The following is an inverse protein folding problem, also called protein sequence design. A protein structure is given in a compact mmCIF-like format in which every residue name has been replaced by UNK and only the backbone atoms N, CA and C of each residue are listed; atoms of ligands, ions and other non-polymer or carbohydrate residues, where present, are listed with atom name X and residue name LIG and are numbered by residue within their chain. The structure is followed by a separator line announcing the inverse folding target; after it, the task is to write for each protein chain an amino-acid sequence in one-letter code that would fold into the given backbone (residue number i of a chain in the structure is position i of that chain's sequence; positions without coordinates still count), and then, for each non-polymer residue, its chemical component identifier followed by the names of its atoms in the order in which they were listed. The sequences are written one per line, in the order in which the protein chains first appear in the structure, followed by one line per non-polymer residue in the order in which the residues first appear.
data_IF_288904563316
#
_entry.id   IF_288904563316
#
_cell.length_a   1.000
_cell.length_b   1.000
_cell.length_c   1.000
_cell.angle_alpha   90.00
_cell.angle_beta   90.00
_cell.angle_gamma   90.00
#
_symmetry.space_group_name_H-M   'P 1'
#
loop_
_entity.id
_entity.type
_entity.pdbx_description
1 polymer ?
#
# COMPACT_ATOMS: atom_id res chain seq x y z
N UNK A 1 40.78 -13.33 -61.21
CA UNK A 1 41.34 -13.85 -59.47
C UNK A 1 40.36 -12.49 -58.66
N UNK A 2 39.35 -12.37 -57.91
CA UNK A 2 39.13 -10.91 -58.00
C UNK A 2 39.90 -10.91 -55.96
N UNK A 3 39.80 -9.48 -55.56
CA UNK A 3 39.96 -9.35 -54.52
C UNK A 3 39.54 -10.09 -53.45
N UNK A 4 40.17 -9.98 -51.86
CA UNK A 4 40.35 -8.58 -51.55
C UNK A 4 40.93 -8.02 -50.23
N UNK A 5 41.18 -6.78 -49.84
CA UNK A 5 41.97 -6.12 -48.86
C UNK A 5 40.92 -4.84 -48.75
N UNK A 6 40.04 -4.40 -48.17
CA UNK A 6 38.80 -3.88 -47.53
C UNK A 6 38.93 -4.48 -45.86
N UNK A 7 39.36 -3.61 -45.32
CA UNK A 7 38.94 -3.74 -43.72
C UNK A 7 38.97 -2.30 -42.89
N UNK A 8 38.11 -2.38 -41.81
CA UNK A 8 38.54 -1.31 -40.90
C UNK A 8 38.09 0.27 -41.59
N UNK A 9 36.27 0.03 -41.78
CA UNK A 9 35.82 1.45 -41.11
C UNK A 9 34.28 0.90 -40.48
N UNK A 10 34.40 0.54 -39.63
CA UNK A 10 33.04 0.20 -39.00
C UNK A 10 33.37 1.35 -37.10
N UNK A 11 33.22 2.74 -37.72
CA UNK A 11 32.50 2.97 -36.39
C UNK A 11 31.90 2.46 -35.23
N UNK A 12 32.66 3.42 -34.12
CA UNK A 12 32.19 3.54 -33.06
C UNK A 12 30.50 4.10 -33.03
N UNK A 13 29.93 3.39 -32.63
CA UNK A 13 28.43 3.77 -32.44
C UNK A 13 28.09 4.19 -31.02
N UNK A 14 28.45 5.79 -30.93
CA UNK A 14 27.64 6.14 -29.10
C UNK A 14 26.42 5.34 -28.86
N UNK A 15 26.19 4.44 -27.88
CA UNK A 15 25.12 4.19 -27.26
C UNK A 15 24.45 5.68 -26.99
N UNK A 16 22.82 5.63 -27.22
CA UNK A 16 22.30 6.51 -26.88
C UNK A 16 22.40 6.45 -25.10
N UNK A 17 22.56 7.53 -24.25
CA UNK A 17 22.52 7.76 -22.98
C UNK A 17 21.03 7.36 -22.43
N UNK A 18 21.14 6.22 -21.85
CA UNK A 18 20.06 6.30 -20.85
C UNK A 18 19.50 7.58 -20.46
N UNK A 19 18.04 7.43 -20.32
CA UNK A 19 17.80 8.81 -19.49
C UNK A 19 18.35 8.23 -17.68
N UNK A 20 19.09 9.14 -17.03
CA UNK A 20 19.21 7.97 -15.55
C UNK A 20 17.83 8.11 -14.84
N UNK A 21 17.56 7.56 -14.02
CA UNK A 21 16.53 6.89 -13.28
C UNK A 21 16.34 7.99 -12.80
N UNK A 22 14.65 9.07 -12.82
CA UNK A 22 14.45 10.47 -12.04
C UNK A 22 14.12 9.57 -10.85
N UNK A 23 14.72 9.84 -9.37
CA UNK A 23 14.58 9.33 -8.60
C UNK A 23 12.71 9.83 -8.09
N UNK A 24 12.09 8.64 -7.62
CA UNK A 24 10.66 9.02 -7.52
C UNK A 24 10.55 10.18 -6.58
N UNK A 25 9.73 11.60 -6.80
CA UNK A 25 8.96 12.34 -6.33
C UNK A 25 8.73 11.59 -5.09
N UNK A 26 9.35 12.40 -3.58
CA UNK A 26 9.35 11.91 -2.65
C UNK A 26 7.52 12.16 -2.39
N UNK A 27 6.81 10.75 -2.38
CA UNK A 27 5.61 10.67 -2.04
C UNK A 27 5.05 10.32 -0.83
N UNK A 28 4.09 10.81 -0.18
CA UNK A 28 3.67 10.22 1.07
C UNK A 28 4.04 9.72 1.50
N UNK A 29 5.27 9.81 2.85
CA UNK A 29 6.43 8.61 3.36
C UNK A 29 5.58 8.20 4.72
N UNK A 30 4.39 8.75 5.32
CA UNK A 30 3.62 8.97 6.43
C UNK A 30 2.30 8.41 5.76
N UNK A 31 1.73 8.23 6.92
CA UNK A 31 -0.33 8.31 6.28
C UNK A 31 -0.51 9.86 6.21
N UNK A 32 -0.02 10.61 7.30
CA UNK A 32 -0.34 11.84 7.64
C UNK A 32 -0.46 12.54 6.47
N UNK A 33 0.99 12.44 5.93
CA UNK A 33 1.44 13.01 4.46
C UNK A 33 -0.06 12.61 2.95
N UNK A 34 -1.00 11.86 3.68
CA UNK A 34 -1.59 11.77 2.59
C UNK A 34 -3.16 12.78 2.27
N UNK A 35 -3.50 13.03 1.56
CA UNK A 35 -5.04 13.34 1.22
C UNK A 35 -6.05 12.71 2.84
N UNK A 36 -6.41 13.95 3.14
CA UNK A 36 -7.31 13.16 4.27
C UNK A 36 -8.24 12.05 4.18
N UNK A 37 -8.89 12.03 3.45
CA UNK A 37 -10.09 10.96 2.60
C UNK A 37 -8.80 9.64 2.24
N UNK A 38 -7.57 9.57 1.70
CA UNK A 38 -6.79 8.79 1.58
C UNK A 38 -6.28 8.15 3.09
N UNK A 39 -5.75 9.42 3.99
CA UNK A 39 -5.56 9.01 5.12
C UNK A 39 -6.22 8.31 5.68
N UNK A 40 -7.85 8.91 5.84
CA UNK A 40 -8.98 7.78 6.62
C UNK A 40 -8.96 6.42 5.60
N UNK A 41 -9.09 6.32 4.57
CA UNK A 41 -8.93 4.84 4.42
C UNK A 41 -8.25 3.93 4.17
N UNK A 42 -6.97 4.21 4.28
CA UNK A 42 -5.64 3.72 4.25
C UNK A 42 -5.75 3.16 6.32
N UNK A 43 -6.22 3.66 7.19
CA UNK A 43 -6.32 3.79 8.35
C UNK A 43 -7.32 2.68 8.61
N UNK A 44 -8.49 2.91 7.75
CA UNK A 44 -9.65 2.00 7.89
C UNK A 44 -9.11 0.54 7.15
N UNK A 45 -8.32 0.25 6.24
CA UNK A 45 -7.84 -0.94 5.90
C UNK A 45 -7.21 -1.39 6.67
N UNK A 46 -6.39 -0.28 6.86
CA UNK A 46 -4.95 -1.49 8.10
C UNK A 46 -5.96 -1.71 9.82
N UNK A 47 -6.94 -1.17 9.75
CA UNK A 47 -7.82 -1.52 10.92
C UNK A 47 -8.47 -2.75 10.56
N UNK A 48 -9.15 -3.32 9.41
CA UNK A 48 -9.38 -4.44 9.26
C UNK A 48 -8.65 -5.69 8.87
N UNK A 49 -6.93 -5.70 8.40
CA UNK A 49 -6.30 -5.98 8.40
C UNK A 49 -5.85 -6.61 9.60
N UNK A 50 -5.61 -5.56 10.77
CA UNK A 50 -5.39 -5.83 11.68
C UNK A 50 -6.42 -7.16 12.81
N UNK A 51 -7.82 -6.58 12.59
CA UNK A 51 -8.89 -7.00 13.45
C UNK A 51 -8.51 -8.62 12.74
N UNK A 52 -8.44 -8.81 11.47
CA UNK A 52 -8.46 -10.56 11.00
C UNK A 52 -7.15 -10.98 11.38
N UNK A 53 -6.27 -10.57 11.38
CA UNK A 53 -5.12 -11.06 12.42
C UNK A 53 -5.30 -11.46 13.67
N UNK A 54 -5.82 -10.88 14.82
CA UNK A 54 -6.47 -11.19 15.57
C UNK A 54 -7.13 -12.24 15.69
N UNK A 55 -8.12 -11.86 14.91
CA UNK A 55 -9.31 -13.03 14.63
C UNK A 55 -8.69 -14.26 14.12
N UNK A 56 -7.72 -14.31 13.43
CA UNK A 56 -7.22 -15.71 12.77
C UNK A 56 -6.11 -16.34 13.86
N UNK A 57 -5.62 -15.44 15.11
CA UNK A 57 -4.56 -15.78 15.90
C UNK A 57 -5.76 -16.27 17.45
N UNK A 58 -6.67 -15.71 17.43
CA UNK A 58 -7.73 -16.32 18.34
C UNK A 58 -7.75 -15.32 19.64
N UNK A 59 -7.26 -14.12 19.44
CA UNK A 59 -6.86 -13.24 19.91
C UNK A 59 -8.61 -12.74 20.46
N UNK A 60 -8.81 -12.53 21.84
CA UNK A 60 -9.88 -12.15 22.00
C UNK A 60 -10.16 -10.17 21.61
N UNK A 61 -9.44 -9.80 21.31
CA UNK A 61 -9.87 -8.46 20.63
C UNK A 61 -10.30 -8.69 19.31
N UNK A 62 -10.31 -9.44 18.35
CA UNK A 62 -10.88 -9.59 17.08
C UNK A 62 -12.24 -10.48 17.37
N UNK A 63 -12.37 -11.04 18.55
CA UNK A 63 -13.53 -11.58 19.11
C UNK A 63 -14.86 -10.36 18.85
N UNK A 64 -14.47 -9.56 19.57
CA UNK A 64 -15.16 -8.25 19.46
C UNK A 64 -15.90 -8.13 18.07
N UNK A 65 -15.48 -8.35 16.70
CA UNK A 65 -16.20 -7.98 15.38
C UNK A 65 -16.16 -9.11 15.01
N UNK A 66 -17.34 -8.92 13.80
CA UNK A 66 -17.92 -9.26 13.15
C UNK A 66 -16.58 -10.34 12.32
N UNK A 67 -16.54 -11.40 11.47
CA UNK A 67 -15.60 -12.33 10.51
C UNK A 67 -15.26 -10.91 9.96
N UNK A 68 -13.98 -10.35 9.81
CA UNK A 68 -13.55 -9.04 8.92
C UNK A 68 -13.66 -9.40 7.39
N UNK A 69 -13.08 -10.83 7.18
CA UNK A 69 -13.05 -11.40 5.76
C UNK A 69 -13.88 -11.28 4.83
N UNK A 70 -14.83 -12.20 6.09
CA UNK A 70 -16.26 -12.88 5.23
C UNK A 70 -16.79 -11.48 5.08
N UNK A 71 -16.82 -10.33 5.69
CA UNK A 71 -17.35 -9.00 5.68
C UNK A 71 -16.84 -8.26 4.59
N UNK A 72 -15.98 -8.18 3.94
CA UNK A 72 -15.55 -7.54 2.60
C UNK A 72 -14.16 -6.73 3.30
N UNK A 73 -13.75 -6.91 4.79
CA UNK A 73 -12.69 -6.02 5.08
C UNK A 73 -11.34 -6.30 3.89
N UNK A 74 -11.01 -7.38 3.44
CA UNK A 74 -10.13 -7.59 2.93
C UNK A 74 -9.78 -6.91 1.38
N UNK A 75 -10.96 -7.17 0.70
CA UNK A 75 -11.39 -6.43 -0.31
C UNK A 75 -11.23 -5.24 -0.10
N UNK A 76 -11.60 -4.43 0.85
CA UNK A 76 -11.47 -2.86 0.78
C UNK A 76 -10.15 -2.31 1.49
N UNK A 77 -8.96 -3.58 1.68
CA UNK A 77 -7.91 -3.25 2.09
C UNK A 77 -7.28 -3.29 0.78
N UNK A 78 -7.18 -4.03 -0.30
CA UNK A 78 -7.21 -4.40 -1.22
C UNK A 78 -6.99 -3.08 -2.19
N UNK A 79 -8.68 -2.82 -2.39
CA UNK A 79 -9.08 -1.65 -3.12
C UNK A 79 -8.65 -0.18 -2.85
N UNK A 80 -8.39 -0.01 -1.62
CA UNK A 80 -7.73 1.32 -0.76
C UNK A 80 -6.19 1.02 -1.27
N UNK A 81 -5.40 0.24 -1.17
CA UNK A 81 -4.26 -0.01 -1.63
C UNK A 81 -3.50 0.10 -2.99
N UNK A 82 -4.78 -0.54 -4.05
CA UNK A 82 -4.43 0.10 -5.40
C UNK A 82 -4.80 1.54 -5.73
N UNK A 83 -5.85 1.72 -5.05
CA UNK A 83 -6.31 3.43 -5.34
C UNK A 83 -4.75 4.02 -4.46
N UNK A 84 -4.02 3.80 -4.01
CA UNK A 84 -2.89 4.74 -3.40
C UNK A 84 -1.81 4.78 -4.55
N UNK A 85 -1.57 3.41 -4.81
CA UNK A 85 -0.60 3.03 -6.19
C UNK A 85 -0.96 3.89 -7.70
N UNK A 86 -2.38 3.91 -7.92
CA UNK A 86 -3.08 4.68 -8.63
C UNK A 86 -2.97 6.56 -8.82
N UNK A 87 -2.40 6.76 -7.44
CA UNK A 87 -2.46 8.46 -6.66
C UNK A 87 -0.70 8.61 -7.03
N UNK A 88 -0.23 7.07 -7.34
CA UNK A 88 1.41 7.49 -6.71
C UNK A 88 2.30 7.49 -6.03
N UNK A 89 1.75 6.76 -4.99
CA UNK A 89 2.73 6.40 -3.96
C UNK A 89 3.37 5.26 -4.53
N UNK A 90 4.47 5.06 -3.75
CA UNK A 90 5.26 4.07 -3.96
C UNK A 90 4.69 2.56 -2.73
N UNK A 91 5.10 1.22 -3.60
CA UNK A 91 4.76 0.00 -2.83
C UNK A 91 5.76 0.42 -1.59
N UNK A 92 6.82 0.52 -1.61
CA UNK A 92 7.75 0.35 -0.73
C UNK A 92 7.39 1.59 0.86
N UNK A 93 6.97 2.74 -0.11
CA UNK A 93 5.65 3.31 1.26
C UNK A 93 4.57 3.00 1.59
N UNK A 94 4.03 2.12 1.35
CA UNK A 94 2.66 1.62 1.34
C UNK A 94 2.99 0.20 2.56
N UNK A 95 4.39 -0.29 1.82
CA UNK A 95 4.50 -1.47 2.86
C UNK A 95 4.90 -0.49 3.99
N UNK A 96 5.78 -0.27 4.59
CA UNK A 96 6.29 0.90 5.21
C UNK A 96 5.16 1.70 6.14
N UNK A 97 4.08 2.44 5.55
CA UNK A 97 3.07 2.80 5.99
C UNK A 97 2.32 2.12 6.95
N UNK A 98 2.20 0.64 6.23
CA UNK A 98 1.04 -0.18 6.63
C UNK A 98 1.86 -1.42 7.95
N UNK A 99 3.03 -1.48 7.72
CA UNK A 99 3.81 -2.32 9.00
C UNK A 99 3.71 -1.12 9.89
N UNK A 100 3.60 0.23 9.79
CA UNK A 100 4.45 0.97 10.79
C UNK A 100 2.28 0.82 11.69
N UNK A 101 1.49 1.42 11.25
CA UNK A 101 0.47 1.55 11.67
C UNK A 101 0.19 0.02 12.31
N UNK A 102 0.72 -0.84 11.58
CA UNK A 102 -0.28 -2.37 12.16
C UNK A 102 0.38 -2.41 13.80
N UNK A 103 1.69 -2.27 13.71
CA UNK A 103 2.51 -2.28 14.84
C UNK A 103 2.14 -1.55 16.12
N UNK A 104 1.87 0.14 15.55
CA UNK A 104 1.02 0.73 16.71
C UNK A 104 -0.53 0.12 17.07
N UNK A 105 -1.35 -0.48 16.33
CA UNK A 105 -2.39 -0.88 16.15
C UNK A 105 -2.18 -2.11 17.45
N UNK A 106 -1.09 -3.14 17.54
CA UNK A 106 -1.21 -4.21 18.52
C UNK A 106 -0.47 -4.08 19.60
N UNK A 107 -1.28 -2.92 20.28
CA UNK A 107 -1.10 -2.32 22.08
C UNK A 107 -2.73 -2.23 22.48
N UNK A 108 -2.47 -2.36 23.55
CA UNK A 108 -4.14 -1.81 24.48
C UNK A 108 -4.72 -0.49 23.98
N UNK A 109 -3.65 0.80 23.83
CA UNK A 109 -4.43 1.84 23.30
C UNK A 109 -4.52 1.75 21.48
N UNK A 110 -3.87 1.16 21.16
CA UNK A 110 -3.98 0.26 19.56
C UNK A 110 -5.43 -0.31 19.54
N UNK A 111 -6.15 -1.07 20.23
CA UNK A 111 -6.94 -1.74 20.04
C UNK A 111 -7.53 -0.85 20.61
N UNK A 112 -7.73 0.24 21.35
CA UNK A 112 -9.00 1.37 21.52
C UNK A 112 -9.10 2.23 20.74
N UNK A 113 -8.22 2.40 19.97
CA UNK A 113 -8.17 3.57 19.00
C UNK A 113 -9.03 2.20 17.61
N UNK A 114 -8.73 1.48 17.42
CA UNK A 114 -9.40 0.41 16.12
C UNK A 114 -10.88 0.42 17.31
N UNK A 115 -11.27 0.39 17.91
CA UNK A 115 -12.51 0.34 18.80
C UNK A 115 -13.56 1.55 18.06
N UNK A 116 -12.62 2.12 18.38
CA UNK A 116 -13.24 4.19 18.26
C UNK A 116 -13.25 4.46 16.66
N UNK A 117 -12.79 4.27 15.75
CA UNK A 117 -12.37 4.30 14.37
C UNK A 117 -13.61 3.32 13.24
N UNK A 118 -14.16 2.33 14.30
CA UNK A 118 -14.26 0.77 13.34
C UNK A 118 -15.71 1.49 12.65
N UNK A 119 -16.49 2.20 13.75
CA UNK A 119 -18.13 2.45 13.19
C UNK A 119 -17.87 3.36 11.76
N UNK A 120 -16.84 3.86 11.64
CA UNK A 120 -16.68 5.24 10.32
C UNK A 120 -16.23 4.20 9.40
N UNK A 121 -15.05 2.74 9.59
CA UNK A 121 -14.71 2.49 8.64
C UNK A 121 -15.65 1.39 8.06
N UNK A 122 -16.96 0.55 9.29
CA UNK A 122 -18.07 -0.11 8.44
C UNK A 122 -18.43 1.13 7.08
N UNK A 123 -18.75 2.35 7.50
CA UNK A 123 -19.60 3.37 6.38
C UNK A 123 -18.47 3.26 5.34
N UNK A 124 -17.27 3.82 5.52
CA UNK A 124 -16.44 3.64 4.57
C UNK A 124 -16.33 2.44 3.42
N UNK A 125 -15.99 1.39 4.18
CA UNK A 125 -16.54 0.13 3.11
C UNK A 125 -17.57 0.02 2.50
N UNK A 126 -18.70 0.25 3.16
CA UNK A 126 -20.13 -0.10 2.57
C UNK A 126 -20.43 1.12 1.74
N UNK A 127 -19.46 2.52 1.59
CA UNK A 127 -19.46 3.06 0.76
C UNK A 127 -19.23 2.85 -0.26
N UNK A 128 -17.48 1.95 -0.47
CA UNK A 128 -16.86 1.11 -1.24
C UNK A 128 -17.44 -0.33 -2.12
N UNK A 129 -18.76 0.17 -1.88
CA UNK A 129 -19.94 -1.22 -2.35
C UNK A 129 -19.95 -2.78 -1.50
N UNK A 130 -18.61 -2.97 -0.27
CA UNK A 130 -18.85 -3.93 0.13
C UNK A 130 -18.95 -4.22 1.76
#
# INVERSE_FOLDING_TARGET
MLTPLLAAALVLQEAPAYPEPVPPKQGADAIDDLPIEQAAAVRCAIAYATVSRWQKAGDTRGSAYPDAEAQGGREFFVQVMAKLMDAGVTRESIVMMTTEAAARNDTPEGAERIAQMMPVCELMKSAAGL
#
